data_IF_604363699812
#
_entry.id   IF_604363699812
#
_cell.length_a   1.000
_cell.length_b   1.000
_cell.length_c   1.000
_cell.angle_alpha   90.00
_cell.angle_beta   90.00
_cell.angle_gamma   90.00
#
_symmetry.space_group_name_H-M   'P 1'
#
loop_
_entity.id
_entity.type
_entity.pdbx_description
1 polymer ?
#
# COMPACT_ATOMS: atom_id res chain seq x y z
N UNK A 1 18.41 -11.53 3.03
CA UNK A 1 17.50 -10.82 3.36
C UNK A 1 16.26 -11.87 3.85
N UNK A 2 16.10 -11.09 5.53
CA UNK A 2 14.75 -11.67 6.18
C UNK A 2 13.72 -11.64 5.32
N UNK A 3 12.25 -11.94 6.04
CA UNK A 3 10.98 -11.56 6.29
C UNK A 3 10.30 -10.49 6.44
N UNK A 4 10.25 -9.91 5.39
CA UNK A 4 9.15 -8.50 5.82
C UNK A 4 8.33 -8.64 7.50
N UNK A 5 8.46 -7.57 8.23
CA UNK A 5 7.34 -7.99 9.54
C UNK A 5 5.97 -8.05 8.82
N UNK A 6 5.11 -8.75 9.94
CA UNK A 6 3.90 -8.64 9.46
C UNK A 6 3.06 -7.39 9.87
N UNK A 7 2.35 -7.17 8.69
CA UNK A 7 1.47 -6.14 8.96
C UNK A 7 1.66 -4.67 8.15
N UNK A 8 2.50 -4.69 7.11
CA UNK A 8 3.09 -3.91 6.89
C UNK A 8 2.63 -2.96 6.01
N UNK A 9 1.84 -4.22 5.29
CA UNK A 9 0.65 -3.26 4.75
C UNK A 9 -0.84 -2.43 4.62
N UNK A 10 -1.19 -2.74 5.89
CA UNK A 10 -1.32 -1.49 6.99
C UNK A 10 -0.91 -0.40 7.09
N UNK A 11 -0.08 0.25 6.56
CA UNK A 11 1.19 1.47 6.59
C UNK A 11 0.84 2.70 5.25
N UNK A 12 0.79 1.78 4.40
CA UNK A 12 0.58 2.35 3.38
C UNK A 12 -0.71 2.22 2.13
N UNK A 13 -1.53 3.06 2.08
CA UNK A 13 -2.85 3.43 1.24
C UNK A 13 -2.31 2.78 -0.27
N UNK A 14 -3.10 2.52 -1.09
CA UNK A 14 -3.42 2.14 -2.80
C UNK A 14 -4.19 3.28 -3.36
N UNK A 15 -4.20 3.14 -4.30
CA UNK A 15 -4.67 4.17 -5.25
C UNK A 15 -6.46 3.35 -4.93
N UNK A 16 -6.54 2.33 -5.14
CA UNK A 16 -7.80 1.74 -5.23
C UNK A 16 -8.01 1.15 -4.09
N UNK A 17 -9.16 0.78 -3.07
CA UNK A 17 -9.32 -0.51 -2.46
C UNK A 17 -10.39 -1.51 -2.31
N UNK A 18 -10.52 -2.58 -2.16
CA UNK A 18 -11.36 -3.65 -2.64
C UNK A 18 -12.59 -3.35 -1.17
N UNK A 19 -13.64 -3.77 -1.56
CA UNK A 19 -14.90 -3.89 -0.82
C UNK A 19 -14.75 -5.24 -0.11
N UNK A 20 -15.13 -5.01 1.38
CA UNK A 20 -15.13 -6.77 2.28
C UNK A 20 -16.11 -7.74 1.31
N UNK A 21 -17.04 -6.97 1.28
CA UNK A 21 -18.81 -7.42 1.36
C UNK A 21 -18.58 -7.34 -0.20
N UNK A 22 -18.03 -7.15 -1.48
CA UNK A 22 -18.26 -7.17 -2.38
C UNK A 22 -17.44 -7.14 -3.46
N UNK A 23 -17.48 -8.80 -3.97
CA UNK A 23 -16.46 -9.74 -4.20
C UNK A 23 -16.34 -8.22 -6.31
N UNK A 24 -14.88 -8.24 -6.24
CA UNK A 24 -15.01 -8.15 -7.91
C UNK A 24 -14.77 -6.44 -8.11
N UNK A 25 -14.88 -5.58 -6.91
CA UNK A 25 -15.43 -4.26 -7.02
C UNK A 25 -14.30 -3.60 -5.90
N UNK A 26 -13.80 -2.45 -6.40
CA UNK A 26 -12.54 -1.55 -6.32
C UNK A 26 -13.22 -0.82 -5.85
N UNK A 27 -13.08 0.19 -4.93
CA UNK A 27 -13.47 1.82 -4.86
C UNK A 27 -11.85 2.84 -4.84
N UNK A 28 -12.34 4.04 -4.96
CA UNK A 28 -11.62 4.89 -4.62
C UNK A 28 -10.84 5.25 -3.41
N UNK A 29 -9.26 5.43 -3.22
CA UNK A 29 -9.10 6.02 -2.19
C UNK A 29 -7.83 7.07 -1.96
N UNK A 30 -6.31 6.86 -2.56
CA UNK A 30 -5.67 7.62 -2.74
C UNK A 30 -6.23 8.06 -4.26
N UNK A 31 -6.75 7.61 -5.19
CA UNK A 31 -7.72 8.23 -5.97
C UNK A 31 -8.86 8.32 -5.94
N UNK A 32 -9.78 9.52 -6.01
CA UNK A 32 -10.92 10.12 -5.94
C UNK A 32 -11.63 9.55 -7.10
N UNK A 33 -10.77 9.74 -7.96
CA UNK A 33 -11.62 9.41 -9.57
C UNK A 33 -10.80 8.38 -10.71
N UNK A 34 -11.42 7.86 -11.09
CA UNK A 34 -10.69 6.46 -11.93
C UNK A 34 -11.50 6.57 -14.10
N UNK A 35 -10.39 6.73 -14.74
CA UNK A 35 -10.66 6.93 -16.32
C UNK A 35 -10.28 6.15 -17.30
N UNK A 36 -10.92 4.97 -17.65
CA UNK A 36 -10.10 4.32 -18.80
C UNK A 36 -11.00 3.93 -20.19
N UNK A 37 -10.23 3.83 -21.09
CA UNK A 37 -11.21 3.45 -22.28
C UNK A 37 -12.15 2.25 -22.48
N UNK A 38 -12.81 1.81 -23.49
CA UNK A 38 -13.57 0.22 -23.31
C UNK A 38 -12.84 -0.35 -23.28
N UNK A 39 -11.18 -0.38 -24.42
CA UNK A 39 -10.45 -1.50 -24.69
C UNK A 39 -9.30 -1.64 -23.62
N UNK A 40 -9.52 -0.42 -22.79
CA UNK A 40 -8.78 -1.09 -21.34
C UNK A 40 -7.34 -0.63 -21.45
N UNK A 41 -6.99 -0.15 -22.43
CA UNK A 41 -5.17 0.21 -23.33
C UNK A 41 -4.51 1.11 -22.07
N UNK A 42 -5.35 2.03 -20.94
CA UNK A 42 -5.14 2.93 -20.13
C UNK A 42 -5.78 2.87 -18.87
N UNK A 43 -5.42 3.54 -17.99
CA UNK A 43 -6.29 3.86 -16.81
C UNK A 43 -5.62 5.09 -16.27
N UNK A 44 -6.21 6.02 -15.83
CA UNK A 44 -6.23 7.86 -15.35
C UNK A 44 -6.62 7.62 -14.34
N UNK A 45 -5.81 7.74 -13.03
CA UNK A 45 -6.32 8.33 -11.63
C UNK A 45 -6.23 9.57 -10.94
N UNK A 46 -7.19 10.51 -10.73
CA UNK A 46 -7.22 11.45 -9.92
C UNK A 46 -6.95 11.59 -9.03
N UNK A 47 -6.03 12.21 -8.41
CA UNK A 47 -5.37 11.83 -6.75
C UNK A 47 -5.92 12.64 -5.77
N UNK A 48 -6.89 12.03 -5.06
CA UNK A 48 -8.00 12.81 -3.58
C UNK A 48 -6.78 13.85 -3.09
N UNK A 49 -7.75 15.14 -2.97
CA UNK A 49 -6.55 16.29 -2.52
C UNK A 49 -6.47 16.19 -0.64
N UNK A 50 -6.54 15.59 -0.30
CA UNK A 50 -7.13 14.89 1.26
C UNK A 50 -5.97 14.12 1.40
N UNK A 51 -5.34 13.10 0.18
CA UNK A 51 -4.21 12.06 0.53
C UNK A 51 -3.46 13.30 0.91
N UNK A 52 -2.51 12.04 2.52
CA UNK A 52 -1.46 12.66 2.61
C UNK A 52 -0.88 11.15 3.65
N UNK A 53 0.37 11.52 3.96
CA UNK A 53 1.10 10.72 4.55
C UNK A 53 1.13 11.11 6.38
N UNK A 54 1.61 9.88 6.95
CA UNK A 54 1.73 10.25 8.27
C UNK A 54 2.41 11.86 9.09
N UNK A 55 3.33 12.36 8.00
CA UNK A 55 4.08 13.24 8.60
C UNK A 55 3.63 14.70 8.08
N UNK A 56 2.43 14.30 7.21
CA UNK A 56 1.59 15.77 6.81
C UNK A 56 1.41 16.02 5.24
N UNK A 57 2.71 15.33 5.01
CA UNK A 57 3.13 15.93 3.40
C UNK A 57 1.98 14.94 2.45
N UNK A 58 1.04 15.98 1.49
CA UNK A 58 0.43 15.38 1.00
C UNK A 58 1.08 14.26 -0.38
N UNK A 59 -0.05 13.39 -0.86
CA UNK A 59 0.46 12.78 -1.74
C UNK A 59 0.50 13.42 -2.85
N UNK A 60 0.96 12.83 -4.00
CA UNK A 60 1.27 13.56 -5.00
C UNK A 60 1.50 12.47 -6.49
N UNK A 61 1.34 13.11 -7.68
CA UNK A 61 1.69 11.84 -8.53
C UNK A 61 3.05 11.96 -8.99
N UNK A 62 3.79 12.53 -8.15
CA UNK A 62 5.37 12.09 -8.03
C UNK A 62 5.54 10.79 -7.60
N UNK A 63 4.76 10.87 -6.29
CA UNK A 63 4.83 9.68 -5.17
C UNK A 63 4.96 8.34 -5.74
N UNK A 64 3.49 8.33 -6.82
CA UNK A 64 3.33 6.74 -7.30
C UNK A 64 3.80 6.90 -8.60
N UNK A 65 4.63 7.87 -9.45
CA UNK A 65 6.08 7.38 -10.37
C UNK A 65 6.53 6.90 -9.55
N UNK A 66 7.06 7.57 -8.33
CA UNK A 66 8.53 7.11 -7.81
C UNK A 66 8.63 5.82 -7.60
N UNK A 67 7.38 5.52 -6.83
CA UNK A 67 6.72 3.85 -6.08
C UNK A 67 6.76 2.76 -7.48
N UNK A 68 6.27 3.12 -8.43
CA UNK A 68 6.24 2.57 -9.44
C UNK A 68 7.35 2.12 -10.12
N UNK A 69 8.44 2.57 -10.41
CA UNK A 69 9.69 2.53 -10.90
C UNK A 69 10.36 1.96 -9.72
N UNK A 70 10.25 2.08 -8.23
CA UNK A 70 11.31 1.91 -7.35
C UNK A 70 10.70 0.17 -6.93
N UNK A 71 9.54 -0.19 -7.44
CA UNK A 71 8.93 -1.56 -6.70
C UNK A 71 9.71 -2.42 -8.04
N UNK A 72 9.61 -1.98 -9.30
CA UNK A 72 10.17 -2.39 -10.52
C UNK A 72 11.35 -2.64 -10.49
N UNK A 73 12.15 -1.49 -10.31
CA UNK A 73 13.26 -1.93 -10.49
C UNK A 73 14.50 -2.28 -9.08
N UNK A 74 14.01 -1.63 -7.93
CA UNK A 74 14.61 -2.74 -6.47
C UNK A 74 13.76 -3.34 -5.35
N UNK A 75 12.43 -3.73 -5.89
CA UNK A 75 11.39 -4.58 -5.06
C UNK A 75 11.64 -5.52 -5.08
N UNK A 76 10.50 -6.52 -4.80
CA UNK A 76 10.46 -8.03 -4.93
C UNK A 76 10.49 -8.09 -6.40
N UNK A 77 11.04 -9.57 -7.09
CA UNK A 77 10.54 -9.57 -8.18
C UNK A 77 9.49 -10.08 -8.55
N UNK A 78 8.30 -10.49 -7.65
CA UNK A 78 7.08 -10.27 -7.48
C UNK A 78 6.63 -8.92 -8.49
N UNK A 79 6.98 -7.90 -7.94
CA UNK A 79 6.56 -6.52 -8.74
C UNK A 79 6.86 -6.25 -9.79
N UNK A 80 7.85 -6.66 -10.01
CA UNK A 80 8.51 -6.81 -11.81
C UNK A 80 7.36 -7.77 -13.01
N UNK A 81 6.98 -9.06 -12.19
CA UNK A 81 6.01 -9.69 -12.82
C UNK A 81 4.42 -9.65 -12.83
N UNK A 82 4.25 -8.74 -11.54
CA UNK A 82 2.29 -8.29 -11.37
C UNK A 82 2.67 -6.96 -12.27
N UNK A 83 3.19 -6.32 -12.29
CA UNK A 83 2.80 -4.48 -13.38
C UNK A 83 3.60 -5.05 -14.85
N UNK A 84 4.06 -5.99 -14.73
CA UNK A 84 5.14 -6.27 -16.19
C UNK A 84 4.28 -5.65 -17.10
N UNK A 85 3.18 -5.87 -17.29
CA UNK A 85 2.43 -5.08 -18.15
C UNK A 85 2.10 -3.76 -18.22
N UNK A 86 2.54 -3.42 -17.60
CA UNK A 86 2.23 -1.54 -17.07
C UNK A 86 3.81 -0.97 -17.78
N UNK A 87 3.68 -0.24 -19.04
CA UNK A 87 4.46 -0.04 -19.45
C UNK A 87 5.43 1.09 -19.58
N UNK A 88 4.26 2.25 -19.19
CA UNK A 88 4.83 3.70 -19.08
C UNK A 88 3.73 4.65 -17.55
N UNK A 89 4.13 5.21 -16.98
CA UNK A 89 3.63 6.07 -15.74
C UNK A 89 3.72 7.85 -16.02
N UNK A 90 2.82 8.15 -16.37
CA UNK A 90 2.87 9.80 -16.24
C UNK A 90 2.38 10.47 -16.07
N UNK A 91 2.71 11.62 -15.57
CA UNK A 91 2.09 13.02 -14.86
C UNK A 91 1.15 13.77 -16.14
N UNK A 92 -0.11 13.86 -15.78
CA UNK A 92 -0.96 14.55 -16.93
C UNK A 92 -1.30 15.95 -16.10
N UNK A 93 -0.51 16.91 -15.09
CA UNK A 93 -1.13 17.68 -14.30
C UNK A 93 -2.37 17.33 -13.63
N UNK A 94 -2.87 18.11 -13.35
CA UNK A 94 -3.75 18.36 -12.35
C UNK A 94 -3.92 17.15 -11.32
N UNK A 95 -3.39 16.50 -11.34
CA UNK A 95 -2.98 15.43 -9.75
C UNK A 95 -3.47 14.11 -11.01
N UNK A 96 -3.65 14.12 -11.96
CA UNK A 96 -3.55 13.19 -12.86
C UNK A 96 -2.81 11.76 -13.07
N UNK A 97 -2.25 10.84 -12.99
CA UNK A 97 -1.17 9.95 -13.17
C UNK A 97 -2.39 9.38 -14.04
N UNK A 98 -1.62 8.32 -15.19
CA UNK A 98 -1.52 8.00 -15.97
C UNK A 98 -1.11 6.54 -16.13
N UNK A 99 -1.65 5.39 -16.17
CA UNK A 99 -1.07 3.97 -16.59
C UNK A 99 -1.35 3.76 -17.85
N UNK A 100 -0.09 3.46 -19.12
CA UNK A 100 0.16 2.91 -20.22
C UNK A 100 -0.13 1.61 -20.04
N UNK A 101 -0.69 1.06 -20.79
CA UNK A 101 -1.12 -0.57 -21.00
C UNK A 101 0.19 -1.05 -21.98
N UNK A 102 0.89 -2.49 -22.15
CA UNK A 102 1.34 -3.02 -23.24
C UNK A 102 0.62 -3.46 -23.99
N UNK A 103 0.31 -3.05 -25.34
CA UNK A 103 -0.27 -3.22 -26.92
C UNK A 103 -0.12 -4.44 -26.87
N UNK A 104 -1.41 -4.96 -27.18
CA UNK A 104 -1.84 -6.62 -27.03
C UNK A 104 -2.39 -7.79 -26.02
N UNK A 105 -1.73 -7.08 -25.19
CA UNK A 105 -2.23 -7.76 -23.66
C UNK A 105 -4.15 -7.93 -23.50
N UNK A 106 -3.68 -9.38 -23.44
CA UNK A 106 -4.88 -10.10 -22.65
C UNK A 106 -5.70 -9.84 -21.27
N UNK A 107 -5.15 -9.15 -20.56
CA UNK A 107 -4.78 -9.12 -19.12
C UNK A 107 -5.88 -7.84 -18.91
N UNK A 108 -7.63 -8.22 -19.09
CA UNK A 108 -8.52 -7.46 -18.58
C UNK A 108 -9.23 -6.48 -17.23
N UNK A 109 -7.39 -6.99 -16.13
CA UNK A 109 -7.48 -6.35 -14.94
C UNK A 109 -7.10 -5.27 -14.64
N UNK A 110 -5.69 -5.12 -15.62
CA UNK A 110 -4.60 -4.20 -15.32
C UNK A 110 -5.13 -3.01 -14.74
N UNK A 111 -6.06 -2.29 -15.40
CA UNK A 111 -7.16 -1.20 -14.62
C UNK A 111 -7.15 -1.70 -13.00
N UNK A 112 -7.50 -2.95 -12.39
CA UNK A 112 -7.74 -3.21 -11.01
C UNK A 112 -6.00 -3.59 -10.18
N UNK A 113 -5.47 -4.22 -10.99
CA UNK A 113 -3.82 -4.33 -11.14
C UNK A 113 -3.29 -2.88 -10.47
N UNK A 114 -2.86 -1.89 -11.60
CA UNK A 114 -2.81 -0.50 -11.33
C UNK A 114 -3.01 0.38 -10.24
N UNK A 115 -4.28 0.05 -9.55
CA UNK A 115 -5.20 0.66 -8.53
C UNK A 115 -4.40 0.13 -7.11
N UNK A 116 -4.03 -1.35 -6.91
CA UNK A 116 -2.93 -1.94 -5.40
C UNK A 116 -2.13 -1.84 -5.62
N UNK A 117 -1.77 -0.62 -6.73
CA UNK A 117 -0.20 -0.02 -6.03
C UNK A 117 0.45 0.64 -4.74
N UNK A 118 0.70 0.36 -3.80
CA UNK A 118 0.80 0.64 -2.37
C UNK A 118 1.96 2.03 -2.78
N UNK A 119 1.45 3.52 -2.24
CA UNK A 119 2.05 4.54 -2.91
C UNK A 119 2.96 4.47 -1.71
N UNK A 120 4.37 4.86 -2.05
CA UNK A 120 5.55 5.09 -1.21
C UNK A 120 5.85 6.93 -0.96
N UNK A 121 5.83 7.24 0.19
CA UNK A 121 6.36 8.87 0.10
C UNK A 121 7.65 8.86 -0.99
N UNK A 122 7.88 9.74 -1.63
CA UNK A 122 9.29 9.97 -2.32
C UNK A 122 9.87 10.50 -1.74
N UNK A 123 9.73 11.34 -0.84
CA UNK A 123 10.75 12.77 -0.21
C UNK A 123 11.34 11.75 1.26
N UNK A 124 10.77 10.65 1.61
CA UNK A 124 11.43 9.88 2.67
C UNK A 124 12.33 8.63 2.49
N UNK A 125 11.85 8.35 0.88
CA UNK A 125 12.66 7.28 0.04
C UNK A 125 14.00 7.89 -0.93
N UNK A 126 13.84 9.08 -1.67
CA UNK A 126 14.67 9.42 -2.07
C UNK A 126 16.17 9.29 -1.66
N UNK A 127 17.27 9.08 -2.16
CA UNK A 127 18.65 8.93 -1.70
C UNK A 127 18.65 7.61 -0.79
N UNK A 128 17.90 7.11 -0.06
CA UNK A 128 17.92 5.64 0.57
C UNK A 128 17.57 4.34 -0.29
N UNK A 129 18.63 3.52 -0.15
CA UNK A 129 18.50 2.32 -0.87
C UNK A 129 17.31 1.25 -0.83
N UNK A 130 16.73 1.03 -1.36
CA UNK A 130 14.90 1.07 -0.85
C UNK A 130 15.15 -1.27 -0.92
N UNK A 131 16.91 -1.47 -1.31
CA UNK A 131 16.92 -2.75 -1.60
C UNK A 131 17.29 -3.24 -0.49
N UNK A 132 17.81 -2.39 0.52
CA UNK A 132 18.63 -2.96 2.38
C UNK A 132 17.25 -3.21 3.13
N UNK A 133 17.45 -3.78 4.05
CA UNK A 133 16.62 -3.65 5.19
C UNK A 133 17.07 -2.62 6.28
N UNK A 134 15.58 -2.31 6.41
CA UNK A 134 16.42 -1.26 8.00
C UNK A 134 15.19 -1.14 8.97
N UNK A 135 15.70 -1.19 10.59
CA UNK A 135 14.92 -1.05 11.71
C UNK A 135 14.29 0.36 12.23
N UNK A 136 14.18 1.55 11.53
CA UNK A 136 13.66 2.61 11.08
C UNK A 136 12.64 2.52 10.82
N UNK A 137 11.62 2.60 11.41
CA UNK A 137 9.83 2.97 11.30
C UNK A 137 9.85 3.65 10.00
N UNK A 138 9.35 3.11 8.59
CA UNK A 138 8.74 4.02 7.52
C UNK A 138 7.74 4.75 7.72
N UNK A 139 7.68 6.10 7.06
CA UNK A 139 6.83 6.85 6.63
C UNK A 139 5.88 6.17 6.01
N UNK A 140 4.13 6.37 6.25
CA UNK A 140 3.17 5.98 5.63
C UNK A 140 2.10 6.84 5.23
N UNK A 141 0.62 6.18 5.09
CA UNK A 141 -0.20 7.03 4.70
C UNK A 141 -1.23 6.11 4.84
N UNK A 142 -1.13 5.29 5.60
CA UNK A 142 -2.55 4.17 6.17
C UNK A 142 -2.98 4.55 7.48
N UNK A 143 -4.28 3.64 8.25
CA UNK A 143 -4.81 3.76 9.06
C UNK A 143 -3.81 3.39 10.63
N UNK A 144 -2.88 2.74 10.24
CA UNK A 144 -1.75 2.50 10.96
C UNK A 144 -1.03 2.81 10.94
N UNK A 145 0.45 3.02 11.68
CA UNK A 145 1.88 3.44 12.15
C UNK A 145 2.41 2.66 12.89
N UNK A 146 3.86 2.53 12.72
CA UNK A 146 4.58 1.12 13.75
C UNK A 146 4.60 2.38 14.86
N UNK A 147 4.28 1.84 15.81
CA UNK A 147 4.26 2.18 17.07
C UNK A 147 5.60 2.04 17.91
N UNK A 148 5.69 0.54 18.15
CA UNK A 148 7.00 0.03 18.40
C UNK A 148 7.34 -1.69 17.99
N UNK A 149 8.79 -1.93 17.87
CA UNK A 149 8.95 -2.93 17.93
C UNK A 149 10.38 -3.55 18.02
N UNK A 150 10.48 -5.08 18.48
CA UNK A 150 11.94 -5.62 18.32
C UNK A 150 11.90 -6.57 17.36
N UNK A 151 13.08 -6.30 17.08
CA UNK A 151 13.24 -7.43 15.65
C UNK A 151 13.38 -9.08 15.91
N UNK A 152 12.80 -9.98 15.69
CA UNK A 152 12.81 -10.67 15.90
C UNK A 152 12.12 -11.61 16.77
N UNK A 153 10.97 -10.31 17.63
CA UNK A 153 10.22 -10.64 18.86
C UNK A 153 8.65 -10.22 18.68
N UNK A 154 8.56 -9.06 18.15
CA UNK A 154 7.42 -8.47 18.06
C UNK A 154 7.31 -6.92 17.04
N UNK A 155 6.33 -6.80 16.56
CA UNK A 155 5.69 -5.45 16.06
C UNK A 155 4.56 -4.97 16.77
N UNK A 156 4.33 -3.74 16.88
CA UNK A 156 3.20 -2.98 17.45
C UNK A 156 3.07 -2.32 16.30
N UNK A 157 1.70 -2.08 15.83
CA UNK A 157 1.26 -0.96 15.21
C UNK A 157 0.32 -0.03 16.66
N UNK A 158 -0.10 1.29 16.07
CA UNK A 158 -1.07 2.23 16.64
C UNK A 158 -1.77 2.83 15.47
N UNK A 159 -3.50 2.89 15.92
CA UNK A 159 -4.35 3.74 15.01
C UNK A 159 -3.40 4.64 14.95
N UNK A 160 -4.07 5.75 13.47
CA UNK A 160 -3.51 6.66 13.24
C UNK A 160 -4.68 7.62 13.54
N UNK A 161 -4.89 8.24 14.55
CA UNK A 161 -6.22 9.80 15.08
C UNK A 161 -6.54 10.80 14.25
N UNK A 162 -5.49 10.79 12.97
CA UNK A 162 -5.88 11.97 12.22
C UNK A 162 -6.02 11.41 10.55
N UNK A 163 -6.61 9.97 10.32
CA UNK A 163 -6.31 9.29 8.93
C UNK A 163 -7.24 9.93 8.36
N UNK A 164 -6.34 10.44 6.93
CA UNK A 164 -6.62 11.18 6.09
C UNK A 164 -8.32 10.87 5.19
N UNK A 165 -8.49 8.95 4.95
CA UNK A 165 -9.43 8.32 4.69
C UNK A 165 -10.36 8.03 5.56
N UNK A 166 -10.68 7.67 7.07
CA UNK A 166 -11.42 7.61 7.96
C UNK A 166 -13.11 8.29 7.72
N UNK A 167 -13.28 9.53 6.70
CA UNK A 167 -14.43 9.59 6.45
C UNK A 167 -15.19 9.01 5.47
N UNK A 168 -13.87 8.23 4.37
CA UNK A 168 -14.47 7.63 3.22
C UNK A 168 -15.47 6.82 3.54
N UNK A 169 -16.37 6.68 2.78
CA UNK A 169 -17.41 5.50 2.94
C UNK A 169 -16.83 4.31 2.79
N UNK A 170 -15.98 3.84 1.70
CA UNK A 170 -15.20 2.43 1.94
C UNK A 170 -14.25 2.13 3.40
N UNK A 171 -13.91 2.93 4.10
CA UNK A 171 -13.40 3.10 5.16
C UNK A 171 -14.39 3.33 6.51
N UNK A 172 -15.61 3.13 6.24
CA UNK A 172 -16.59 3.48 7.75
C UNK A 172 -16.87 2.35 8.08
N UNK A 173 -16.61 2.05 9.56
CA UNK A 173 -16.57 0.79 9.71
C UNK A 173 -15.34 0.00 10.20
N UNK A 174 -14.03 0.12 9.67
CA UNK A 174 -13.02 -0.24 9.40
C UNK A 174 -12.03 0.53 10.27
N UNK A 175 -10.65 -0.75 10.58
CA UNK A 175 -9.83 0.27 11.47
C UNK A 175 -10.39 0.34 12.82
N UNK A 176 -11.36 -0.49 13.69
CA UNK A 176 -11.55 -0.57 15.07
C UNK A 176 -10.45 -0.69 15.86
N UNK A 177 -9.38 -1.21 15.68
CA UNK A 177 -8.39 -1.66 16.98
C UNK A 177 -7.65 -0.31 17.35
N UNK A 178 -7.15 -0.17 18.46
CA UNK A 178 -6.16 0.79 18.58
C UNK A 178 -4.78 0.55 18.10
N UNK A 179 -4.86 -0.84 18.70
CA UNK A 179 -3.71 -1.77 18.99
C UNK A 179 -3.65 -2.62 18.04
N UNK A 180 -2.72 -3.27 17.00
CA UNK A 180 -2.07 -4.64 16.64
C UNK A 180 -0.95 -4.93 16.87
N UNK A 181 -1.15 -6.04 17.32
CA UNK A 181 0.56 -6.65 17.97
C UNK A 181 0.76 -7.95 17.16
N UNK A 182 1.84 -7.90 16.35
CA UNK A 182 2.32 -9.35 16.18
C UNK A 182 3.28 -10.03 16.85
N UNK A 183 3.35 -10.90 17.60
CA UNK A 183 4.42 -11.63 18.35
C UNK A 183 5.21 -12.93 17.57
N UNK A 184 6.12 -12.97 16.92
CA UNK A 184 7.13 -13.75 16.27
C UNK A 184 7.81 -14.83 17.26
N UNK A 185 7.39 -16.17 17.07
CA UNK A 185 7.61 -17.35 18.32
C UNK A 185 8.46 -17.87 16.96
N UNK A 186 9.35 -18.51 17.85
CA UNK A 186 10.36 -19.46 16.94
C UNK A 186 9.88 -21.03 16.16
N UNK A 187 9.05 -21.18 16.53
CA UNK A 187 8.21 -22.38 15.64
C UNK A 187 7.06 -22.18 16.19
N UNK A 188 6.43 -23.33 15.07
CA UNK A 188 4.80 -22.88 14.95
C UNK A 188 4.00 -24.36 16.68
N UNK A 189 4.99 -25.26 16.89
CA UNK A 189 4.38 -25.65 18.30
C UNK A 189 4.68 -24.65 19.53
N UNK A 190 5.92 -23.84 19.34
CA UNK A 190 5.70 -22.88 20.86
C UNK A 190 4.59 -21.82 20.51
N UNK A 191 4.24 -21.11 19.06
CA UNK A 191 3.32 -20.53 19.05
C UNK A 191 1.78 -21.19 19.00
N UNK A 192 1.44 -22.49 19.10
CA UNK A 192 0.29 -22.83 19.10
C UNK A 192 0.16 -23.19 20.68
N UNK A 193 1.04 -23.67 21.61
CA UNK A 193 1.27 -23.27 23.05
C UNK A 193 0.84 -21.86 23.73
N UNK A 194 1.30 -20.97 23.46
CA UNK A 194 1.27 -19.59 23.41
C UNK A 194 -0.54 -19.37 23.77
N UNK A 195 -0.91 -19.62 22.21
CA UNK A 195 -2.26 -19.52 21.87
C UNK A 195 -3.03 -19.86 22.61
N UNK A 196 -2.86 -20.90 22.92
CA UNK A 196 -3.16 -22.40 23.93
C UNK A 196 -3.47 -21.45 25.23
N UNK A 197 -2.80 -20.71 25.53
CA UNK A 197 -2.59 -20.38 27.00
C UNK A 197 -3.32 -18.99 27.09
N UNK A 198 -3.62 -18.35 26.29
CA UNK A 198 -4.14 -17.15 25.81
C UNK A 198 -3.58 -16.02 25.86
N UNK A 199 -2.13 -16.13 24.86
CA UNK A 199 -1.02 -15.24 25.00
C UNK A 199 -1.51 -14.12 23.68
N UNK A 200 -2.40 -14.61 23.29
CA UNK A 200 -2.79 -13.95 21.62
C UNK A 200 -4.12 -14.58 21.46
N UNK A 201 -4.45 -13.94 20.25
CA UNK A 201 -6.29 -14.20 19.60
C UNK A 201 -5.74 -14.56 18.18
#
# INVERSE_FOLDING_TARGET
>A
KGVPAAGLNMIYETLTTGSSDEAFTEYGLIAEKIEYPEDRTWVIYHLNPKAKFHDGEPIKVEDVIFTFNTLIEKGSPFYKSYYGDIVEVKDLGDRKVKFQFREGTTNRELVLIAGQLPVLPKHYWEGKDFSKSTLVAPVGSGPYRIKDFRAGKYIIYERVDDYWASELPVMIGSNNFDEIRYDYYRDATVSLEAFKAGEYD
#
